data_IF_501054412742
#
_entry.id   IF_501054412742
#
_cell.length_a   1.000
_cell.length_b   1.000
_cell.length_c   1.000
_cell.angle_alpha   90.00
_cell.angle_beta   90.00
_cell.angle_gamma   90.00
#
_symmetry.space_group_name_H-M   'P 1'
#
loop_
_entity.id
_entity.type
_entity.pdbx_description
1 polymer ?
#
# COMPACT_ATOMS: atom_id res chain seq x y z
N UNK A 1 16.02 6.77 -0.14
CA UNK A 1 16.11 5.18 -0.69
C UNK A 1 15.31 4.75 -1.13
N UNK A 2 14.96 4.21 -2.14
CA UNK A 2 14.00 3.80 -3.05
C UNK A 2 13.70 1.58 -2.65
N UNK A 3 12.22 2.01 -2.93
CA UNK A 3 12.24 0.67 -2.20
C UNK A 3 10.99 -0.07 -3.12
N UNK A 4 11.20 -1.23 -3.09
CA UNK A 4 10.31 -1.91 -3.94
C UNK A 4 8.85 -2.19 -2.99
N UNK A 5 7.75 -1.76 -3.08
CA UNK A 5 6.13 -2.06 -2.43
C UNK A 5 5.94 -3.26 -3.70
N UNK A 6 4.91 -4.16 -2.98
CA UNK A 6 4.51 -4.76 -3.41
C UNK A 6 2.53 -4.96 -3.44
N UNK A 7 1.79 -4.55 -3.84
CA UNK A 7 0.60 -4.14 -3.61
C UNK A 7 -0.37 -5.45 -4.09
N UNK A 8 -0.67 -6.61 -2.91
CA UNK A 8 -1.33 -7.45 -3.95
C UNK A 8 -2.87 -7.91 -3.39
N UNK A 9 -4.23 -7.53 -4.11
CA UNK A 9 -5.28 -7.54 -3.76
C UNK A 9 -5.31 -9.03 -2.79
N UNK A 10 -6.17 -8.70 -1.70
CA UNK A 10 -6.37 -9.75 -0.76
C UNK A 10 -7.90 -9.99 -0.52
N UNK A 11 -9.07 -11.19 -0.46
CA UNK A 11 -9.68 -10.96 -0.23
C UNK A 11 -10.45 -10.90 1.08
N UNK A 12 -9.11 -11.24 1.87
CA UNK A 12 -9.45 -11.40 3.26
C UNK A 12 -8.03 -10.72 4.34
N UNK A 13 -8.47 -9.39 4.87
CA UNK A 13 -6.98 -9.04 5.93
C UNK A 13 -7.36 -9.84 7.14
N UNK A 14 -6.06 -10.35 7.90
CA UNK A 14 -6.44 -10.69 9.34
C UNK A 14 -7.04 -9.30 10.05
N UNK A 15 -7.90 -9.53 11.24
CA UNK A 15 -8.50 -8.78 12.51
C UNK A 15 -7.12 -8.29 12.83
N UNK A 16 -6.27 -8.75 13.06
CA UNK A 16 -5.26 -8.15 13.43
C UNK A 16 -4.16 -7.50 12.67
N UNK A 17 -4.14 -7.51 11.21
CA UNK A 17 -3.69 -6.29 10.71
C UNK A 17 -4.00 -4.81 10.54
N UNK A 18 -3.07 -3.78 10.74
CA UNK A 18 -3.60 -2.42 10.67
C UNK A 18 -3.89 -2.25 9.57
N UNK A 19 -5.26 -1.82 9.29
CA UNK A 19 -5.62 -1.24 7.82
C UNK A 19 -5.85 0.03 7.80
N UNK A 20 -4.56 0.55 7.01
CA UNK A 20 -4.59 2.34 6.65
C UNK A 20 -6.07 2.53 5.35
N UNK A 21 -6.80 3.08 5.82
CA UNK A 21 -7.55 3.55 4.23
C UNK A 21 -6.99 4.60 3.17
N UNK A 22 -6.89 4.34 2.09
CA UNK A 22 -6.72 5.25 1.08
C UNK A 22 -6.56 6.69 0.87
N UNK A 23 -7.54 7.13 1.61
CA UNK A 23 -7.94 8.57 2.10
C UNK A 23 -6.82 8.99 3.28
N UNK A 24 -6.53 7.95 3.99
CA UNK A 24 -5.45 8.25 5.54
C UNK A 24 -3.74 8.85 4.72
N UNK A 25 -3.89 8.20 3.35
CA UNK A 25 -2.33 7.79 2.76
C UNK A 25 -1.88 9.61 2.62
N UNK A 26 -0.97 9.74 2.64
CA UNK A 26 -0.08 11.25 1.95
C UNK A 26 -0.44 11.37 0.50
N UNK A 27 -0.87 12.39 -0.09
CA UNK A 27 -0.89 13.53 -1.28
C UNK A 27 0.55 11.98 -1.96
N UNK A 28 1.69 12.38 -1.86
CA UNK A 28 2.49 11.47 -3.00
C UNK A 28 2.17 9.86 -3.12
N UNK A 29 1.57 8.86 -1.71
CA UNK A 29 1.16 8.09 -1.74
C UNK A 29 0.30 7.40 -2.81
N UNK A 30 -0.70 8.96 -2.63
CA UNK A 30 -2.07 8.60 -3.62
C UNK A 30 -1.47 9.22 -4.71
N UNK A 31 -0.87 9.59 -5.89
CA UNK A 31 0.06 9.44 -6.18
C UNK A 31 0.21 8.53 -7.12
N UNK A 32 1.43 7.44 -6.01
CA UNK A 32 1.41 6.34 -6.74
C UNK A 32 0.91 4.84 -6.16
N UNK A 33 0.03 4.87 -5.59
CA UNK A 33 -1.39 3.72 -5.48
C UNK A 33 -1.64 3.34 -7.04
N UNK A 34 -2.44 4.23 -7.46
CA UNK A 34 -2.87 3.85 -8.93
C UNK A 34 -1.85 3.63 -9.64
N UNK A 35 -0.38 3.30 -9.95
CA UNK A 35 0.65 3.02 -10.86
C UNK A 35 0.76 1.55 -9.98
N UNK A 36 0.78 1.11 -8.77
CA UNK A 36 1.30 -0.05 -7.61
C UNK A 36 -0.13 -1.06 -7.87
N UNK A 37 -1.35 -0.68 -7.98
CA UNK A 37 -2.56 -1.54 -8.19
C UNK A 37 -2.25 -1.51 -9.67
N UNK A 38 -1.70 -0.78 -10.61
CA UNK A 38 -1.24 -1.12 -11.79
C UNK A 38 -0.07 -2.30 -12.10
N UNK A 39 0.89 -1.97 -11.32
CA UNK A 39 1.77 -2.47 -11.26
C UNK A 39 2.67 -2.99 -10.31
N UNK A 40 1.99 -4.42 -9.58
CA UNK A 40 2.47 -5.44 -8.88
C UNK A 40 3.96 -5.27 -7.67
N UNK A 41 4.95 -4.80 -8.76
CA UNK A 41 6.04 -4.40 -8.31
C UNK A 41 6.52 -2.45 -8.87
N UNK A 42 6.68 -2.10 -7.75
CA UNK A 42 6.53 -0.15 -8.42
C UNK A 42 8.10 0.11 -6.77
N UNK A 43 8.72 0.86 -7.55
CA UNK A 43 9.91 1.40 -6.52
C UNK A 43 9.86 2.47 -5.97
N UNK A 44 9.11 2.83 -4.87
CA UNK A 44 8.47 3.68 -4.01
C UNK A 44 9.91 4.68 -3.38
N UNK A 45 9.64 5.83 -3.29
CA UNK A 45 10.06 6.41 -2.20
C UNK A 45 10.26 6.28 -0.29
N UNK A 46 10.80 5.91 0.77
CA UNK A 46 11.30 5.56 1.55
C UNK A 46 10.11 6.47 2.44
N UNK A 47 9.99 7.76 2.14
CA UNK A 47 9.13 8.59 2.64
C UNK A 47 7.10 8.02 2.00
N UNK A 48 7.17 7.63 1.10
CA UNK A 48 5.90 6.77 0.83
C UNK A 48 5.84 5.74 1.92
N UNK A 49 6.66 5.01 1.90
CA UNK A 49 7.01 3.55 2.63
C UNK A 49 6.70 3.80 4.13
N UNK A 50 7.01 4.63 4.53
CA UNK A 50 6.53 5.08 5.93
C UNK A 50 5.25 4.96 6.57
N UNK A 51 4.20 5.28 5.45
CA UNK A 51 3.23 5.54 5.33
C UNK A 51 2.64 3.77 5.30
N UNK A 52 3.06 3.08 4.09
CA UNK A 52 2.48 1.52 4.19
C UNK A 52 3.34 0.40 4.75
N UNK A 53 4.33 0.94 5.67
CA UNK A 53 5.15 -0.16 6.18
C UNK A 53 4.21 -0.99 7.43
N UNK A 54 3.96 -2.09 7.58
CA UNK A 54 3.62 -2.26 8.54
C UNK A 54 1.47 -1.88 8.68
N UNK A 55 0.96 -1.77 7.51
CA UNK A 55 -0.20 -1.38 7.21
C UNK A 55 -0.67 -1.87 5.42
N UNK A 56 -1.68 -2.49 6.05
CA UNK A 56 -2.85 -3.16 5.04
C UNK A 56 -3.31 -1.89 4.47
N UNK A 57 -4.02 -2.20 2.81
CA UNK A 57 -4.59 -1.04 2.27
C UNK A 57 -6.30 -1.34 2.36
N UNK A 58 -6.81 -0.21 2.50
CA UNK A 58 -8.11 -0.67 1.52
C UNK A 58 -8.84 0.68 0.84
N UNK A 59 -9.29 0.27 -0.29
CA UNK A 59 -10.20 0.87 -1.44
C UNK A 59 -11.63 0.26 -1.75
N UNK A 60 -12.29 1.36 -1.01
CA UNK A 60 -13.83 0.89 -1.41
C UNK A 60 -14.09 -0.51 -0.38
N UNK A 61 -14.07 -1.62 -1.42
CA UNK A 61 -14.36 -3.05 -0.77
C UNK A 61 -13.42 -4.07 -1.14
N UNK A 62 -12.26 -3.36 -1.92
CA UNK A 62 -10.63 -4.53 -1.73
C UNK A 62 -10.09 -3.74 -0.88
N UNK A 63 -9.39 -5.30 -0.57
CA UNK A 63 -7.88 -4.84 0.23
C UNK A 63 -6.87 -5.11 -0.02
N UNK A 64 -5.74 -4.60 -0.05
CA UNK A 64 -4.67 -4.43 -0.89
C UNK A 64 -3.46 -5.16 0.30
N UNK A 65 -2.78 -6.23 0.38
CA UNK A 65 -1.80 -6.25 1.51
C UNK A 65 -0.47 -6.07 0.79
N UNK A 66 0.19 -4.46 2.03
CA UNK A 66 1.78 -4.34 1.13
C UNK A 66 2.98 -5.11 1.54
N UNK A 67 3.56 -5.33 0.65
CA UNK A 67 4.61 -6.27 0.81
C UNK A 67 5.67 -5.18 0.61
N UNK A 68 6.47 -5.43 1.20
CA UNK A 68 7.81 -4.47 0.92
C UNK A 68 9.34 -5.16 0.71
N UNK A 69 9.84 -5.18 -0.11
CA UNK A 69 11.57 -5.83 -0.54
C UNK A 69 12.49 -4.79 -0.44
#
# INVERSE_FOLDING_TARGET
MSQNVTLKPVENVPSDSRICHYDELGEDAKEEFPILTENTDASVDSTIMDGFEGYDLVKYTDYYEVSIS
#
